data_IF_975007523563
#
_entry.id   IF_975007523563
#
_cell.length_a   1.000
_cell.length_b   1.000
_cell.length_c   1.000
_cell.angle_alpha   90.00
_cell.angle_beta   90.00
_cell.angle_gamma   90.00
#
_symmetry.space_group_name_H-M   'P 1'
#
loop_
_entity.id
_entity.type
_entity.pdbx_description
1 polymer ?
#
# COMPACT_ATOMS: atom_id res chain seq x y z
N UNK A 1 -21.44 24.30 -30.89
CA UNK A 1 -20.01 24.38 -29.69
C UNK A 1 -19.51 25.55 -30.72
N UNK A 2 -19.02 26.80 -29.88
CA UNK A 2 -18.78 27.48 -30.75
C UNK A 2 -17.48 27.48 -31.36
N UNK A 3 -16.71 28.38 -32.13
CA UNK A 3 -15.91 27.92 -32.65
C UNK A 3 -14.83 28.64 -32.00
N UNK A 4 -14.56 29.17 -30.88
CA UNK A 4 -13.34 28.88 -29.64
C UNK A 4 -13.33 27.92 -29.07
N UNK A 5 -14.60 27.43 -28.50
CA UNK A 5 -14.77 26.00 -27.65
C UNK A 5 -14.09 25.14 -28.30
N UNK A 6 -14.36 24.96 -29.36
CA UNK A 6 -13.64 23.69 -30.74
C UNK A 6 -12.36 24.16 -30.52
N UNK A 7 -11.27 25.26 -31.09
CA UNK A 7 -9.88 25.41 -30.80
C UNK A 7 -9.13 25.10 -29.53
N UNK A 8 -10.03 25.40 -28.15
CA UNK A 8 -9.26 25.05 -27.13
C UNK A 8 -9.36 23.65 -27.40
N UNK A 9 -10.65 22.74 -27.11
CA UNK A 9 -10.73 21.78 -27.30
C UNK A 9 -9.69 20.98 -27.94
N UNK A 10 -9.33 21.02 -29.41
CA UNK A 10 -8.19 20.64 -29.90
C UNK A 10 -7.13 20.99 -29.48
N UNK A 11 -6.66 22.07 -28.83
CA UNK A 11 -5.52 22.21 -28.11
C UNK A 11 -5.44 21.67 -26.89
N UNK A 12 -6.39 21.64 -26.31
CA UNK A 12 -6.17 20.51 -24.98
C UNK A 12 -6.37 18.69 -25.40
N UNK A 13 -6.69 18.44 -26.45
CA UNK A 13 -6.43 17.54 -26.55
C UNK A 13 -5.12 16.85 -27.44
N UNK A 14 -4.83 17.61 -28.27
CA UNK A 14 -2.91 18.08 -28.88
C UNK A 14 -1.92 17.61 -27.06
N UNK A 15 -1.93 18.25 -26.58
CA UNK A 15 -1.15 18.80 -25.40
C UNK A 15 -1.07 17.78 -24.55
N UNK A 16 -2.45 17.02 -24.46
CA UNK A 16 -2.38 16.30 -23.87
C UNK A 16 -1.70 14.77 -24.61
N UNK A 17 -2.12 14.65 -25.43
CA UNK A 17 -1.11 13.26 -26.31
C UNK A 17 0.16 13.46 -26.32
N UNK A 18 0.76 14.89 -25.93
CA UNK A 18 2.25 15.07 -25.64
C UNK A 18 2.50 14.84 -24.58
N UNK A 19 1.51 14.92 -23.38
CA UNK A 19 1.70 15.38 -22.13
C UNK A 19 1.66 13.56 -21.68
N UNK A 20 0.57 12.54 -22.41
CA UNK A 20 0.17 11.15 -21.96
C UNK A 20 1.37 10.37 -22.14
N UNK A 21 2.59 10.82 -23.90
CA UNK A 21 3.40 9.97 -24.33
C UNK A 21 4.90 10.39 -23.19
N UNK A 22 5.01 11.70 -22.88
CA UNK A 22 5.91 12.01 -21.49
C UNK A 22 5.77 11.03 -20.80
N UNK A 23 4.65 11.40 -19.94
CA UNK A 23 4.02 10.74 -18.89
C UNK A 23 4.76 9.36 -18.56
N UNK A 24 4.15 8.17 -19.91
CA UNK A 24 4.79 7.14 -20.14
C UNK A 24 6.55 7.04 -20.58
N UNK A 25 7.41 7.82 -21.11
CA UNK A 25 8.47 7.77 -20.94
C UNK A 25 9.04 7.76 -19.56
N UNK A 26 8.88 8.67 -18.88
CA UNK A 26 8.68 8.80 -17.19
C UNK A 26 8.62 7.45 -16.56
N UNK A 27 7.62 6.64 -16.97
CA UNK A 27 7.33 5.56 -16.36
C UNK A 27 8.52 4.57 -16.49
N UNK A 28 8.56 4.51 -18.09
CA UNK A 28 9.92 3.70 -18.30
C UNK A 28 11.00 3.64 -17.71
N UNK A 29 11.21 5.17 -17.70
CA UNK A 29 12.58 5.30 -16.91
C UNK A 29 12.64 5.20 -15.35
N UNK A 30 11.32 5.40 -14.46
CA UNK A 30 11.26 4.62 -13.01
C UNK A 30 11.35 3.35 -13.09
N UNK A 31 10.94 2.92 -14.21
CA UNK A 31 10.63 0.97 -13.76
C UNK A 31 12.11 0.93 -14.36
N UNK A 32 13.00 1.12 -15.29
CA UNK A 32 14.13 0.80 -15.47
C UNK A 32 15.61 0.96 -14.43
N UNK A 33 15.15 2.27 -13.29
CA UNK A 33 15.96 2.88 -11.87
C UNK A 33 15.60 1.62 -11.14
N UNK A 34 14.10 1.28 -10.88
CA UNK A 34 14.19 0.31 -9.72
C UNK A 34 14.74 -0.74 -10.41
N UNK A 35 14.06 -1.33 -11.54
CA UNK A 35 14.84 -2.53 -11.43
C UNK A 35 16.52 -2.70 -11.65
N UNK A 36 17.12 -2.04 -11.76
CA UNK A 36 18.53 -1.49 -11.17
C UNK A 36 19.00 -1.10 -10.14
N UNK A 37 18.33 -1.14 -9.16
CA UNK A 37 18.29 -0.96 -8.08
C UNK A 37 19.05 0.04 -7.68
N UNK A 38 18.53 1.43 -8.64
CA UNK A 38 18.85 2.72 -8.61
C UNK A 38 19.09 3.37 -7.33
N UNK A 39 19.83 4.61 -6.77
CA UNK A 39 19.70 5.08 -5.81
C UNK A 39 18.48 5.58 -5.48
N UNK A 40 17.97 5.48 -3.94
CA UNK A 40 16.86 6.01 -4.17
C UNK A 40 16.50 7.24 -4.10
N UNK A 41 17.44 8.55 -4.09
CA UNK A 41 17.28 9.36 -4.57
C UNK A 41 16.89 9.78 -5.74
N UNK A 42 17.40 9.29 -6.60
CA UNK A 42 17.20 9.34 -8.27
C UNK A 42 15.52 8.65 -8.42
N UNK A 43 15.57 7.64 -8.03
CA UNK A 43 13.97 7.40 -8.00
C UNK A 43 13.15 8.32 -7.76
N UNK A 44 13.27 8.84 -6.33
CA UNK A 44 12.45 9.96 -5.70
C UNK A 44 12.63 11.25 -6.52
N UNK A 45 13.51 11.61 -7.68
CA UNK A 45 13.47 12.51 -8.31
C UNK A 45 12.20 12.38 -9.43
N UNK A 46 12.51 11.13 -10.09
CA UNK A 46 11.62 10.93 -11.28
C UNK A 46 10.33 10.76 -11.00
N UNK A 47 10.39 10.06 -9.69
CA UNK A 47 8.86 9.98 -9.02
C UNK A 47 8.23 11.43 -8.80
N UNK A 48 9.02 12.19 -8.21
CA UNK A 48 8.73 13.34 -8.28
C UNK A 48 7.88 14.28 -9.83
N UNK A 49 8.76 14.14 -10.67
CA UNK A 49 8.48 14.47 -11.85
C UNK A 49 7.45 13.95 -12.50
N UNK A 50 7.22 12.46 -12.14
CA UNK A 50 6.32 11.84 -12.66
C UNK A 50 4.61 12.39 -11.82
N UNK A 51 4.28 12.56 -10.96
CA UNK A 51 3.36 13.40 -10.25
C UNK A 51 3.17 14.64 -10.64
N UNK A 52 4.37 15.56 -11.00
CA UNK A 52 3.92 17.03 -11.58
C UNK A 52 3.02 16.78 -13.09
N UNK A 53 3.79 15.84 -13.78
CA UNK A 53 2.87 15.50 -14.98
C UNK A 53 1.75 14.94 -14.91
N UNK A 54 1.67 13.88 -13.89
CA UNK A 54 0.14 13.91 -14.26
C UNK A 54 -0.76 14.01 -13.85
N UNK A 55 -0.55 15.88 -12.72
CA UNK A 55 -1.13 16.69 -12.06
C UNK A 55 -2.02 17.71 -13.20
N UNK A 56 -1.02 17.92 -14.76
CA UNK A 56 -0.96 18.82 -15.71
C UNK A 56 -2.03 18.15 -16.50
N UNK A 57 -1.90 16.28 -16.60
CA UNK A 57 -2.62 15.66 -17.62
C UNK A 57 -3.76 15.76 -16.99
N UNK A 58 -4.15 15.75 -15.46
CA UNK A 58 -5.51 15.89 -14.97
C UNK A 58 -6.29 17.29 -15.11
N UNK A 59 -5.45 17.85 -15.38
CA UNK A 59 -6.24 19.47 -15.42
C UNK A 59 -6.62 19.62 -17.28
N UNK A 60 -6.08 18.75 -17.56
CA UNK A 60 -6.52 18.71 -19.30
C UNK A 60 -7.42 17.84 -19.41
N UNK A 61 -7.50 16.68 -18.98
CA UNK A 61 -8.70 15.75 -18.77
C UNK A 61 -9.72 16.46 -18.25
N UNK A 62 -10.09 17.41 -17.34
CA UNK A 62 -10.97 18.18 -16.89
C UNK A 62 -11.25 19.38 -17.71
N UNK A 63 -10.42 19.77 -18.36
CA UNK A 63 -10.82 20.88 -19.60
C UNK A 63 -11.51 19.92 -20.75
N UNK A 64 -10.98 19.05 -20.94
CA UNK A 64 -11.60 18.56 -22.33
C UNK A 64 -12.61 17.86 -21.71
N UNK A 65 -13.19 17.48 -20.62
CA UNK A 65 -14.34 16.98 -20.28
C UNK A 65 -15.41 17.89 -20.03
N UNK A 66 -15.21 19.34 -19.88
CA UNK A 66 -16.24 20.57 -19.66
C UNK A 66 -16.05 20.86 -21.13
N UNK A 67 -15.99 20.43 -22.18
CA UNK A 67 -16.00 20.58 -23.64
C UNK A 67 -16.26 19.76 -24.56
N UNK A 68 -16.02 18.24 -24.20
CA UNK A 68 -16.50 17.27 -24.89
C UNK A 68 -18.39 16.99 -25.19
N UNK A 69 -19.14 16.27 -25.70
CA UNK A 69 -20.10 16.16 -25.60
C UNK A 69 -20.51 14.92 -25.41
N UNK A 70 -22.03 14.15 -24.19
CA UNK A 70 -21.90 13.15 -23.55
C UNK A 70 -21.81 11.84 -24.53
N UNK A 71 -21.86 11.74 -26.09
CA UNK A 71 -21.65 11.04 -26.91
C UNK A 71 -20.50 10.70 -26.86
N UNK A 72 -19.49 11.16 -26.25
CA UNK A 72 -17.60 11.04 -26.75
C UNK A 72 -17.42 10.77 -24.93
N UNK A 73 -18.38 10.90 -24.02
CA UNK A 73 -17.78 11.23 -22.88
C UNK A 73 -17.29 9.67 -22.12
N UNK A 74 -17.96 8.69 -22.30
CA UNK A 74 -17.07 7.44 -22.41
C UNK A 74 -16.34 7.06 -22.33
N UNK A 75 -15.81 7.10 -23.97
CA UNK A 75 -14.83 6.76 -24.22
C UNK A 75 -13.36 7.15 -23.59
N UNK A 76 -13.76 8.43 -23.42
CA UNK A 76 -13.02 9.53 -22.85
C UNK A 76 -12.48 8.96 -20.90
N UNK A 77 -13.80 8.82 -20.62
CA UNK A 77 -13.51 8.68 -19.39
C UNK A 77 -12.85 7.30 -19.16
N UNK A 78 -12.93 5.98 -19.98
CA UNK A 78 -11.95 5.38 -20.30
C UNK A 78 -10.24 5.47 -20.33
N UNK A 79 -10.26 5.92 -21.51
CA UNK A 79 -8.50 6.30 -21.56
C UNK A 79 -8.27 7.21 -20.40
N UNK A 80 -8.80 8.10 -20.07
CA UNK A 80 -7.95 8.95 -18.79
C UNK A 80 -7.89 7.80 -17.31
N UNK A 81 -8.92 7.06 -16.90
CA UNK A 81 -9.08 5.68 -16.17
C UNK A 81 -7.14 5.09 -16.36
N UNK A 82 -7.57 4.46 -17.38
CA UNK A 82 -6.47 3.88 -17.98
C UNK A 82 -4.99 4.35 -17.70
N UNK A 83 -5.32 5.50 -18.12
CA UNK A 83 -3.59 6.59 -17.49
C UNK A 83 -3.78 6.86 -16.06
N UNK A 84 -4.65 6.66 -15.37
CA UNK A 84 -5.10 7.45 -14.00
C UNK A 84 -4.14 6.08 -12.92
N UNK A 85 -4.69 4.49 -13.56
CA UNK A 85 -4.35 3.37 -13.20
C UNK A 85 -3.10 3.20 -13.41
N UNK A 86 -2.24 3.44 -14.81
CA UNK A 86 -1.01 3.02 -15.06
C UNK A 86 -0.09 4.26 -13.97
N UNK A 87 -0.46 5.89 -13.26
CA UNK A 87 0.11 6.50 -12.52
C UNK A 87 0.10 5.74 -10.99
N UNK A 88 -1.36 5.66 -10.75
CA UNK A 88 -1.14 5.02 -9.30
C UNK A 88 -0.61 4.32 -9.10
N UNK A 89 -0.13 3.28 -9.90
CA UNK A 89 0.41 1.64 -9.83
C UNK A 89 1.93 1.76 -9.54
N UNK A 90 2.49 3.26 -10.56
CA UNK A 90 3.56 3.26 -10.90
C UNK A 90 3.87 4.26 -9.32
N UNK A 91 3.15 5.39 -8.61
CA UNK A 91 3.34 6.04 -7.70
C UNK A 91 3.78 4.72 -6.52
N UNK A 92 2.61 3.85 -6.57
CA UNK A 92 3.15 3.13 -5.33
C UNK A 92 3.93 2.25 -5.22
N UNK A 93 4.83 1.98 -6.44
CA UNK A 93 5.62 1.51 -6.69
C UNK A 93 7.14 1.85 -6.18
N UNK A 94 7.08 3.39 -6.91
CA UNK A 94 8.12 4.43 -6.31
C UNK A 94 8.49 4.69 -4.84
N UNK A 95 7.16 4.93 -4.16
CA UNK A 95 6.79 4.97 -2.87
C UNK A 95 7.41 4.14 -2.18
N UNK A 96 7.38 3.06 -2.29
CA UNK A 96 7.73 1.43 -1.53
C UNK A 96 8.84 1.11 -1.81
N UNK A 97 9.99 2.30 -3.03
CA UNK A 97 11.18 1.89 -3.04
C UNK A 97 12.06 3.07 -2.60
N UNK A 98 11.28 4.03 -2.58
CA UNK A 98 11.77 5.09 -1.95
C UNK A 98 12.08 5.23 -0.08
N UNK A 99 11.03 4.81 0.26
CA UNK A 99 10.49 4.71 1.84
C UNK A 99 9.46 3.17 1.66
N UNK A 100 10.61 2.43 2.42
CA UNK A 100 9.66 0.63 2.83
C UNK A 100 8.82 1.09 3.24
N UNK A 101 7.52 1.01 2.63
CA UNK A 101 5.94 1.15 3.22
C UNK A 101 5.68 0.09 4.01
N UNK A 102 5.35 1.08 5.66
CA UNK A 102 4.64 0.11 6.01
C UNK A 102 3.13 -0.17 5.90
N UNK A 103 3.27 -1.29 5.63
CA UNK A 103 2.13 -2.40 5.21
C UNK A 103 0.73 -1.25 4.81
N UNK A 104 0.12 -1.77 3.95
CA UNK A 104 -0.89 -1.39 3.59
C UNK A 104 -1.71 -1.97 4.24
N UNK A 105 -2.78 -0.99 5.35
CA UNK A 105 -3.94 -1.33 5.71
C UNK A 105 -4.96 -1.25 4.44
N UNK A 106 -5.65 -2.26 4.30
CA UNK A 106 -6.77 -2.11 3.50
C UNK A 106 -7.66 -2.06 4.58
N UNK A 107 -8.81 -1.40 4.77
CA UNK A 107 -9.62 -0.60 5.65
C UNK A 107 -10.91 -0.97 4.97
N UNK A 108 -11.20 -2.70 5.40
CA UNK A 108 -12.34 -3.12 5.12
C UNK A 108 -13.51 -1.86 6.31
N UNK A 109 -13.83 -0.91 6.00
CA UNK A 109 -14.64 -0.42 6.88
C UNK A 109 -15.99 -1.26 6.87
N UNK A 110 -16.24 -2.13 7.84
CA UNK A 110 -17.91 -2.60 8.11
C UNK A 110 -17.95 -2.44 9.88
N UNK A 111 -18.94 -1.11 10.05
CA UNK A 111 -19.52 -0.45 11.10
C UNK A 111 -20.36 -2.42 11.48
N UNK A 112 -20.26 -1.81 12.96
CA UNK A 112 -21.15 -1.90 13.90
C UNK A 112 -20.76 -2.80 15.27
N UNK A 113 -20.54 -2.24 16.82
CA UNK A 113 -20.91 -2.76 17.71
C UNK A 113 -21.91 -3.59 18.30
N UNK A 114 -21.94 -4.59 18.73
CA UNK A 114 -21.69 -3.62 20.69
C UNK A 114 -20.87 -4.71 21.42
N UNK A 115 -20.77 -4.24 22.70
CA UNK A 115 -20.74 -4.32 23.66
C UNK A 115 -21.01 -5.39 24.52
N UNK A 116 -20.30 -6.47 25.43
CA UNK A 116 -20.58 -6.88 27.10
C UNK A 116 -19.44 -7.72 27.81
N UNK A 117 -19.43 -7.49 28.76
CA UNK A 117 -18.39 -8.28 30.13
C UNK A 117 -18.70 -9.43 30.05
N UNK A 118 -18.06 -10.70 30.52
CA UNK A 118 -17.46 -10.52 32.28
C UNK A 118 -16.67 -11.28 32.57
N UNK A 119 -16.10 -11.31 33.50
CA UNK A 119 -15.03 -11.81 34.64
C UNK A 119 -15.27 -13.42 34.89
N UNK A 120 -13.34 -14.08 34.69
CA UNK A 120 -13.55 -14.80 36.11
C UNK A 120 -11.95 -15.68 35.90
N UNK A 121 -11.59 -14.96 37.18
CA UNK A 121 -10.83 -15.69 38.10
C UNK A 121 -10.02 -17.16 38.31
N UNK A 122 -9.01 -16.95 39.07
CA UNK A 122 -7.95 -17.36 39.62
C UNK A 122 -6.83 -18.46 38.98
N UNK A 123 -6.10 -19.02 39.49
CA UNK A 123 -4.84 -19.13 40.58
C UNK A 123 -3.75 -18.74 40.34
N UNK A 124 -2.97 -18.24 41.27
CA UNK A 124 -1.32 -18.11 41.91
C UNK A 124 -0.31 -19.30 41.13
N UNK A 125 1.04 -18.16 41.18
CA UNK A 125 2.22 -18.82 42.01
C UNK A 125 3.30 -17.65 41.76
N UNK A 126 4.07 -17.90 42.84
CA UNK A 126 5.10 -16.62 43.65
C UNK A 126 6.74 -16.69 43.34
N UNK A 127 6.60 -15.76 43.12
CA UNK A 127 8.44 -15.35 43.13
C UNK A 127 9.31 -14.91 42.28
N UNK A 128 9.88 -14.58 41.95
CA UNK A 128 11.34 -13.55 41.99
C UNK A 128 11.80 -13.85 40.35
N UNK A 129 12.88 -12.02 39.89
CA UNK A 129 13.72 -11.77 39.82
C UNK A 129 13.25 -11.55 37.98
N UNK A 130 13.99 -10.18 37.97
CA UNK A 130 14.47 -9.56 36.73
C UNK A 130 13.41 -8.54 36.31
N UNK A 131 13.62 -6.99 35.73
CA UNK A 131 13.07 -6.34 35.51
C UNK A 131 13.10 -6.42 33.61
N UNK A 132 12.04 -6.71 33.72
CA UNK A 132 11.66 -6.98 32.22
C UNK A 132 10.12 -5.93 32.19
N UNK A 133 10.16 -5.32 31.19
CA UNK A 133 8.80 -4.24 30.74
C UNK A 133 7.79 -5.94 30.28
N UNK A 134 7.22 -5.74 31.35
CA UNK A 134 6.38 -7.10 31.44
C UNK A 134 5.14 -6.39 30.39
N UNK A 135 5.36 -6.64 28.83
CA UNK A 135 4.09 -6.49 28.00
C UNK A 135 3.05 -6.77 28.77
N UNK A 136 1.44 -6.18 28.43
CA UNK A 136 0.46 -7.15 28.66
C UNK A 136 0.60 -8.41 27.47
N UNK A 137 0.07 -9.60 28.26
CA UNK A 137 -0.15 -10.54 27.24
C UNK A 137 -0.96 -10.40 26.02
N UNK A 138 -0.82 -9.93 25.14
CA UNK A 138 -1.26 -9.86 23.75
C UNK A 138 -1.25 -11.25 24.04
N UNK A 139 -2.62 -12.01 23.40
CA UNK A 139 -2.58 -13.58 23.27
C UNK A 139 -2.81 -13.35 21.26
N UNK A 140 -1.58 -13.35 20.80
CA UNK A 140 -1.31 -13.54 19.55
C UNK A 140 -2.17 -15.07 19.35
N UNK A 141 -3.46 -15.35 18.42
CA UNK A 141 -3.99 -16.39 18.34
C UNK A 141 -3.07 -17.05 17.72
N UNK A 142 -2.41 -18.70 17.72
CA UNK A 142 -1.81 -19.18 17.35
C UNK A 142 -2.27 -19.74 15.77
N UNK A 143 -1.14 -19.47 14.78
CA UNK A 143 -1.40 -19.99 13.29
C UNK A 143 -1.29 -21.14 12.78
N UNK A 144 -1.75 -22.23 12.50
CA UNK A 144 -2.15 -23.45 12.44
C UNK A 144 -1.49 -23.52 10.98
N UNK A 145 -1.44 -23.13 10.31
CA UNK A 145 -1.33 -23.16 8.97
C UNK A 145 -2.63 -24.03 8.10
N UNK A 146 -3.38 -24.31 8.86
CA UNK A 146 -4.63 -24.87 8.20
C UNK A 146 -6.07 -23.79 7.21
N UNK A 147 -5.99 -22.64 7.48
CA UNK A 147 -6.77 -21.99 7.23
C UNK A 147 -5.62 -20.75 6.64
N UNK A 148 -5.31 -21.10 5.35
CA UNK A 148 -4.69 -20.22 4.51
C UNK A 148 -5.09 -18.45 4.49
N UNK A 149 -6.46 -18.34 4.67
CA UNK A 149 -7.18 -16.79 4.23
C UNK A 149 -6.96 -16.21 5.61
N UNK A 150 -6.48 -17.03 6.92
CA UNK A 150 -6.36 -15.99 8.15
C UNK A 150 -4.40 -15.57 8.15
N UNK A 151 -3.62 -16.20 7.36
CA UNK A 151 -2.38 -15.65 7.27
C UNK A 151 -2.11 -14.10 7.37
N UNK A 152 -2.81 -13.41 6.34
CA UNK A 152 -2.20 -12.10 6.26
C UNK A 152 -3.08 -11.42 7.74
N UNK A 153 -4.03 -11.71 8.51
CA UNK A 153 -4.76 -11.11 9.56
C UNK A 153 -3.47 -11.65 10.81
N UNK A 154 -3.05 -13.17 10.68
CA UNK A 154 -2.30 -12.83 12.19
C UNK A 154 -0.85 -12.45 11.57
N UNK A 155 -0.54 -12.01 10.70
CA UNK A 155 0.97 -11.36 9.94
C UNK A 155 0.99 -10.10 10.43
N UNK A 156 -0.19 -9.70 9.85
CA UNK A 156 -0.39 -7.86 10.19
C UNK A 156 -0.15 -8.08 12.02
N UNK A 157 -1.20 -8.86 13.29
CA UNK A 157 -0.86 -8.85 14.26
C UNK A 157 0.93 -9.15 14.70
N UNK A 158 1.17 -10.06 13.91
CA UNK A 158 2.63 -10.19 14.35
C UNK A 158 3.65 -9.38 14.04
N UNK A 159 3.35 -8.47 13.17
CA UNK A 159 4.36 -6.95 12.69
C UNK A 159 3.99 -6.23 13.71
N UNK A 160 2.83 -5.82 13.92
CA UNK A 160 2.69 -4.55 14.53
C UNK A 160 3.09 -4.91 16.17
N UNK A 161 2.93 -6.45 16.49
CA UNK A 161 3.56 -6.40 17.85
C UNK A 161 4.63 -6.91 18.44
N UNK A 162 5.38 -7.49 17.33
CA UNK A 162 6.79 -8.39 17.38
C UNK A 162 7.65 -7.81 16.42
N UNK A 163 7.36 -7.13 14.90
CA UNK A 163 8.68 -7.23 13.84
C UNK A 163 8.36 -5.77 14.25
N UNK A 164 7.87 -4.84 14.73
CA UNK A 164 8.29 -3.37 14.39
C UNK A 164 8.97 -2.49 16.02
N UNK A 165 8.84 -3.97 17.12
CA UNK A 165 9.24 -3.28 18.31
C UNK A 165 10.53 -3.52 18.26
N UNK A 166 11.08 -2.31 18.52
CA UNK A 166 12.72 -1.81 18.36
C UNK A 166 13.37 -2.75 19.50
N UNK A 167 12.46 -2.92 21.14
CA UNK A 167 13.27 -3.78 22.00
C UNK A 167 13.49 -5.03 21.53
N UNK A 168 13.41 -5.81 20.76
CA UNK A 168 13.12 -7.34 20.56
C UNK A 168 14.13 -6.98 19.61
N UNK A 169 15.24 -8.01 19.90
CA UNK A 169 16.61 -8.53 18.71
C UNK A 169 15.81 -9.85 17.34
N UNK A 170 16.23 -9.54 16.47
CA UNK A 170 15.84 -10.95 15.58
C UNK A 170 15.66 -12.10 16.23
N UNK A 171 16.62 -12.41 16.93
CA UNK A 171 16.44 -14.08 17.45
C UNK A 171 15.17 -14.26 18.10
N UNK A 172 15.03 -13.54 19.01
CA UNK A 172 13.71 -13.01 20.00
C UNK A 172 11.75 -12.44 19.60
N UNK A 173 12.55 -11.98 18.26
CA UNK A 173 10.97 -11.90 17.47
C UNK A 173 11.32 -13.47 16.95
N UNK A 174 11.88 -13.87 16.07
CA UNK A 174 12.17 -15.49 15.52
C UNK A 174 11.51 -16.47 16.79
N UNK A 175 12.23 -16.48 18.01
CA UNK A 175 11.54 -17.62 18.92
C UNK A 175 10.10 -17.24 19.38
N UNK A 176 9.79 -15.80 19.50
CA UNK A 176 8.09 -15.90 19.68
C UNK A 176 7.65 -16.41 18.46
N UNK A 177 7.76 -15.98 17.14
CA UNK A 177 7.31 -16.05 16.29
C UNK A 177 6.79 -18.00 15.99
N UNK A 178 7.82 -18.81 16.79
CA UNK A 178 7.79 -20.43 16.88
C UNK A 178 6.80 -20.65 17.81
N UNK A 179 6.57 -19.63 18.96
CA UNK A 179 5.89 -20.14 20.00
C UNK A 179 4.19 -19.76 19.82
N UNK A 180 4.35 -19.04 18.43
CA UNK A 180 2.69 -18.79 17.97
C UNK A 180 2.19 -19.36 16.88
N UNK A 181 3.19 -20.30 16.04
CA UNK A 181 3.21 -20.75 15.02
C UNK A 181 2.89 -22.57 15.48
N UNK A 182 1.96 -22.95 15.09
CA UNK A 182 1.78 -24.29 15.67
C UNK A 182 1.42 -25.29 14.19
N UNK A 183 1.53 -26.74 13.85
CA UNK A 183 1.12 -27.88 13.23
C UNK A 183 1.66 -27.64 11.77
N UNK A 184 1.02 -27.53 10.85
CA UNK A 184 1.57 -27.30 9.42
C UNK A 184 2.57 -26.23 9.26
N UNK A 185 1.93 -25.08 9.62
CA UNK A 185 2.44 -23.69 10.34
C UNK A 185 4.16 -24.00 10.52
N UNK A 186 3.54 -25.37 11.62
CA UNK A 186 5.82 -24.99 12.42
C UNK A 186 6.45 -26.34 11.55
N UNK A 187 5.89 -26.99 10.81
CA UNK A 187 6.64 -27.86 10.35
C UNK A 187 7.24 -26.91 9.11
N UNK A 188 6.91 -25.96 8.59
CA UNK A 188 7.08 -25.12 7.22
C UNK A 188 8.44 -24.27 7.96
N UNK A 189 8.25 -23.52 8.94
CA UNK A 189 9.41 -22.74 9.32
C UNK A 189 10.57 -23.76 10.15
N UNK A 190 10.79 -24.84 10.37
CA UNK A 190 11.32 -25.46 10.71
C UNK A 190 12.61 -26.03 10.03
N UNK A 191 12.19 -26.02 8.68
CA UNK A 191 13.57 -26.31 7.72
C UNK A 191 12.97 -27.65 7.84
#
# INVERSE_FOLDING_TARGET
MDAANKAILERAKKTRSVSRSLVTKQINKLESEISNSADKTIVHEIYMLLISKFEELSTLDKEIESLINIESLEDEIVTREEYRDKFIIWKIRAERYVGSVSNIAIQNSVENQPQNMTLSLNSSVSSVLANQPRLPKLTLESFSGKDISSFPSFWARFISAVHENSSLNDVDKFSYLKSVVTSDAELAIRG
#
